data_IF_362283733810
#
_entry.id   IF_362283733810
#
_cell.length_a   1.000
_cell.length_b   1.000
_cell.length_c   1.000
_cell.angle_alpha   90.00
_cell.angle_beta   90.00
_cell.angle_gamma   90.00
#
_symmetry.space_group_name_H-M   'P 1'
#
loop_
_entity.id
_entity.type
_entity.pdbx_description
1 polymer ?
#
# COMPACT_ATOMS: atom_id res chain seq x y z
N UNK A 1 -3.80 16.86 54.64
CA UNK A 1 -3.18 15.89 54.63
C UNK A 1 -3.93 14.75 55.68
N UNK A 2 -3.96 13.32 54.52
CA UNK A 2 -3.03 13.10 53.44
C UNK A 2 -4.12 11.95 52.62
N UNK A 3 -3.92 12.13 51.30
CA UNK A 3 -4.78 11.03 50.68
C UNK A 3 -4.49 9.68 50.49
N UNK A 4 -5.52 8.66 50.64
CA UNK A 4 -4.81 7.25 50.83
C UNK A 4 -5.61 6.92 49.41
N UNK A 5 -3.62 6.72 48.08
CA UNK A 5 -4.06 6.07 47.07
C UNK A 5 -4.59 4.06 47.08
N UNK A 6 -5.71 4.18 46.76
CA UNK A 6 -5.83 2.54 46.38
C UNK A 6 -4.91 1.85 45.29
N UNK A 7 -4.02 1.09 45.56
CA UNK A 7 -3.54 0.13 44.86
C UNK A 7 -4.28 -0.74 44.56
N UNK A 8 -4.55 -1.12 43.30
CA UNK A 8 -5.23 -2.36 42.53
C UNK A 8 -4.13 -3.06 42.11
N UNK A 9 -4.00 -3.78 43.09
CA UNK A 9 -2.92 -5.07 41.66
C UNK A 9 -3.71 -5.68 41.19
N UNK A 10 -3.84 -5.57 39.71
CA UNK A 10 -4.51 -6.50 39.10
C UNK A 10 -3.22 -6.95 37.82
N UNK A 11 -2.78 -8.27 38.22
CA UNK A 11 -1.53 -8.61 37.09
C UNK A 11 -2.35 -8.92 36.17
N UNK A 12 -1.59 -8.40 34.80
CA UNK A 12 -1.64 -8.96 33.27
C UNK A 12 -0.76 -8.29 33.03
N UNK A 13 0.06 -9.43 32.59
CA UNK A 13 1.17 -9.54 31.26
C UNK A 13 0.68 -8.57 30.13
N UNK A 14 1.05 -7.20 30.41
CA UNK A 14 0.56 -6.29 29.78
C UNK A 14 2.22 -6.42 28.56
N UNK A 15 2.06 -7.56 27.65
CA UNK A 15 2.64 -7.53 26.31
C UNK A 15 2.61 -5.93 26.18
N UNK A 16 3.10 -4.86 26.24
CA UNK A 16 3.49 -3.91 26.06
C UNK A 16 3.93 -3.50 24.62
N UNK A 17 2.68 -3.74 23.88
CA UNK A 17 3.14 -4.09 22.01
C UNK A 17 3.55 -2.31 22.01
N UNK A 18 4.53 -1.82 21.33
CA UNK A 18 5.21 -0.81 21.90
C UNK A 18 4.03 0.28 20.64
N UNK A 19 3.52 1.19 20.96
CA UNK A 19 3.08 2.27 19.82
C UNK A 19 3.75 1.99 18.82
N UNK A 20 3.27 1.86 17.76
CA UNK A 20 4.34 1.53 16.45
C UNK A 20 4.28 3.30 16.40
N UNK A 21 5.32 3.51 16.37
CA UNK A 21 6.25 4.91 15.66
C UNK A 21 5.61 5.14 14.92
N UNK A 22 4.55 5.60 14.69
CA UNK A 22 3.72 6.78 13.55
C UNK A 22 4.95 7.40 12.99
N UNK A 23 5.67 6.82 11.92
CA UNK A 23 6.63 7.52 10.88
C UNK A 23 6.20 8.70 10.61
N UNK A 24 6.67 9.97 11.09
CA UNK A 24 6.31 11.15 10.83
C UNK A 24 5.93 10.92 9.17
N UNK A 25 4.77 11.11 8.27
CA UNK A 25 4.74 11.17 6.98
C UNK A 25 4.12 9.81 6.72
N UNK A 26 3.78 8.69 7.76
CA UNK A 26 2.59 7.82 7.43
C UNK A 26 1.41 7.96 7.12
N UNK A 27 0.95 7.87 6.39
CA UNK A 27 -0.63 8.03 5.71
C UNK A 27 -1.45 6.78 7.00
N UNK A 28 -2.63 8.27 7.33
CA UNK A 28 -3.32 7.76 8.18
C UNK A 28 -4.30 6.13 7.83
N UNK A 29 -3.51 5.13 9.00
CA UNK A 29 -4.40 3.99 8.94
C UNK A 29 -3.63 2.47 8.26
N UNK A 30 -2.52 3.15 7.70
CA UNK A 30 -1.38 2.66 6.86
C UNK A 30 -0.37 2.11 8.17
N UNK A 31 0.10 0.69 7.51
CA UNK A 31 1.76 0.92 8.12
C UNK A 31 2.61 0.17 7.12
N UNK A 32 3.83 1.89 7.93
CA UNK A 32 4.85 1.92 7.03
C UNK A 32 6.26 1.25 7.99
N UNK A 33 6.81 0.85 7.15
CA UNK A 33 8.01 -0.31 7.32
C UNK A 33 8.98 0.43 6.69
N UNK A 34 10.53 0.84 6.60
CA UNK A 34 11.61 1.57 5.81
C UNK A 34 11.36 1.54 4.63
N UNK A 35 11.16 0.86 3.50
CA UNK A 35 10.46 0.74 2.09
C UNK A 35 9.42 0.20 1.87
N UNK A 36 8.31 -0.17 2.72
CA UNK A 36 7.43 -0.90 2.76
C UNK A 36 5.94 -0.04 3.31
N UNK A 37 4.87 0.12 2.43
CA UNK A 37 3.75 1.04 2.49
C UNK A 37 2.72 -0.18 2.52
N UNK A 38 1.95 -0.57 3.47
CA UNK A 38 1.02 -1.31 3.41
C UNK A 38 -0.60 -0.34 4.19
N UNK A 39 -1.57 -0.51 3.31
CA UNK A 39 -2.55 0.42 3.49
C UNK A 39 -4.39 -0.91 3.13
N UNK A 40 -3.85 -2.03 3.42
CA UNK A 40 -4.63 -2.77 3.46
C UNK A 40 -6.18 -2.38 4.19
N UNK A 41 -7.53 -2.84 4.16
CA UNK A 41 -8.74 -2.54 4.58
C UNK A 41 -9.13 -1.54 4.46
N UNK A 42 -9.06 0.08 4.17
CA UNK A 42 -9.07 1.00 4.10
C UNK A 42 -10.45 2.01 3.49
N UNK A 43 -10.66 0.73 2.70
CA UNK A 43 -12.00 1.52 2.23
C UNK A 43 -11.31 2.00 0.65
N UNK A 44 -10.28 2.00 0.36
CA UNK A 44 -9.88 2.94 -0.50
C UNK A 44 -10.50 3.25 -1.67
N UNK A 45 -10.72 4.26 -2.52
CA UNK A 45 -11.53 4.05 -3.37
C UNK A 45 -10.36 4.54 -4.73
N UNK A 46 -9.43 5.09 -4.19
CA UNK A 46 -8.29 5.27 -5.37
C UNK A 46 -6.79 5.03 -4.42
N UNK A 47 -5.51 5.58 -5.89
CA UNK A 47 -4.54 4.99 -4.73
C UNK A 47 -4.15 6.55 -4.30
N UNK A 48 -3.55 6.25 -3.12
CA UNK A 48 -3.12 7.70 -2.21
C UNK A 48 -2.16 8.70 -2.89
N UNK A 49 -2.12 9.73 -2.87
CA UNK A 49 -1.30 10.50 -3.81
C UNK A 49 -0.01 10.77 -2.88
N UNK A 50 1.07 11.41 -2.97
CA UNK A 50 2.27 11.82 -2.45
C UNK A 50 3.07 10.47 -1.74
N UNK A 51 3.01 9.56 -2.25
CA UNK A 51 3.90 8.92 -1.83
C UNK A 51 5.43 8.53 -1.84
N UNK A 52 5.87 8.19 -0.58
CA UNK A 52 7.27 8.30 -1.19
C UNK A 52 8.12 7.84 -2.44
N UNK A 53 8.66 8.28 -3.40
CA UNK A 53 9.37 8.10 -4.03
C UNK A 53 10.80 6.58 -3.95
N UNK A 54 10.48 6.66 -2.49
CA UNK A 54 12.12 5.89 -1.58
C UNK A 54 11.01 4.01 -1.93
N UNK A 55 9.72 4.19 -1.71
CA UNK A 55 9.40 2.68 -1.47
C UNK A 55 9.23 1.99 -2.34
N UNK A 56 9.59 0.32 -1.71
CA UNK A 56 10.06 -0.70 -2.94
C UNK A 56 8.68 -1.26 -2.75
N UNK A 57 8.09 -1.15 -1.86
CA UNK A 57 6.61 -2.31 -1.54
C UNK A 57 5.35 -1.44 -1.44
N UNK A 58 4.54 -1.88 -1.99
CA UNK A 58 3.32 -1.00 -1.86
C UNK A 58 1.67 -2.30 -1.97
N UNK A 59 1.51 -1.99 -0.72
CA UNK A 59 0.30 -3.43 -0.85
C UNK A 59 -1.48 -2.51 -0.50
N UNK A 60 -1.97 -2.53 -1.57
CA UNK A 60 -3.20 -1.98 -1.43
C UNK A 60 -4.23 -2.80 -1.14
N UNK A 61 -3.84 -3.97 -0.98
CA UNK A 61 -4.67 -5.49 -1.25
C UNK A 61 -6.23 -4.99 -0.15
N UNK A 62 -7.11 -5.68 -0.44
CA UNK A 62 -8.33 -5.67 0.17
C UNK A 62 -8.61 -3.93 0.21
N UNK A 63 -9.02 -3.74 -1.03
CA UNK A 63 -9.75 -1.63 -0.93
C UNK A 63 -11.02 -1.77 -1.81
N UNK A 64 -11.50 -0.34 -2.13
CA UNK A 64 -12.27 -0.73 -3.27
C UNK A 64 -11.81 0.48 -4.22
N UNK A 65 -10.80 0.21 -4.70
CA UNK A 65 -9.86 1.03 -5.48
C UNK A 65 -10.85 0.49 -7.04
N UNK A 66 -11.16 1.16 -7.95
CA UNK A 66 -12.22 1.10 -9.37
C UNK A 66 -11.47 1.57 -10.44
N UNK A 67 -10.24 1.95 -10.55
CA UNK A 67 -9.62 2.39 -11.53
C UNK A 67 -7.99 2.59 -11.51
N UNK A 68 -7.40 2.94 -12.13
CA UNK A 68 -6.04 3.20 -12.09
C UNK A 68 -5.59 4.55 -13.36
N UNK A 69 -5.26 5.14 -12.85
CA UNK A 69 -4.73 6.92 -14.17
C UNK A 69 -3.19 6.60 -13.95
N UNK A 70 -3.04 7.13 -15.09
CA UNK A 70 -1.11 7.49 -15.60
C UNK A 70 -0.86 8.06 -14.62
N UNK A 71 -1.05 8.68 -13.47
CA UNK A 71 -0.79 9.33 -12.56
C UNK A 71 -0.84 8.67 -11.55
N UNK A 72 -1.38 7.68 -11.25
CA UNK A 72 -1.67 7.02 -9.78
C UNK A 72 -0.28 6.20 -8.66
N UNK A 73 0.91 6.33 -10.03
CA UNK A 73 1.70 5.62 -9.10
C UNK A 73 3.46 6.38 -10.25
N UNK A 74 3.39 7.18 -10.50
CA UNK A 74 4.28 8.64 -10.77
C UNK A 74 4.75 8.85 -9.60
N UNK A 75 6.40 9.09 -10.25
CA UNK A 75 7.68 8.82 -10.06
C UNK A 75 8.09 8.01 -8.81
N UNK A 76 7.19 6.78 -8.59
CA UNK A 76 7.86 5.32 -7.82
C UNK A 76 8.73 4.52 -8.93
N UNK A 77 9.97 5.04 -9.16
CA UNK A 77 10.91 4.58 -9.67
C UNK A 77 11.51 3.22 -9.23
N UNK A 78 11.72 2.64 -7.88
CA UNK A 78 11.93 1.96 -7.16
C UNK A 78 11.35 1.09 -6.56
N UNK A 79 9.80 0.82 -6.85
CA UNK A 79 9.00 0.47 -6.55
C UNK A 79 9.08 -1.38 -7.08
N UNK A 80 9.36 -2.28 -6.30
CA UNK A 80 9.54 -3.57 -7.17
C UNK A 80 8.49 -4.44 -6.82
N UNK A 81 7.67 -4.31 -5.67
CA UNK A 81 6.41 -5.18 -5.38
C UNK A 81 5.16 -3.84 -5.88
N UNK A 82 3.83 -4.21 -6.32
CA UNK A 82 2.69 -3.96 -6.14
C UNK A 82 1.69 -4.64 -5.95
N UNK A 83 0.94 -4.41 -4.71
CA UNK A 83 -0.30 -5.46 -4.31
C UNK A 83 -1.40 -4.67 -4.95
N UNK A 84 -2.61 -5.15 -5.35
CA UNK A 84 -4.26 -4.84 -5.76
C UNK A 84 -5.01 -5.63 -5.37
N UNK A 85 -4.57 -7.20 -4.91
CA UNK A 85 -5.27 -7.67 -4.76
C UNK A 85 -6.74 -7.54 -4.35
N UNK A 86 -7.87 -8.30 -4.38
CA UNK A 86 -9.23 -8.08 -3.76
C UNK A 86 -9.40 -6.56 -4.17
N UNK A 87 -9.88 -6.04 -5.18
CA UNK A 87 -10.10 -4.58 -5.06
C UNK A 87 -11.59 -4.77 -6.53
N UNK A 88 -11.75 -3.44 -6.55
CA UNK A 88 -12.49 -3.50 -7.85
C UNK A 88 -12.17 -2.98 -9.13
N UNK A 89 -10.91 -2.74 -9.62
CA UNK A 89 -10.47 -2.38 -10.20
C UNK A 89 -11.06 -2.99 -11.95
N UNK A 90 -11.70 -2.05 -12.80
CA UNK A 90 -12.09 -2.31 -14.00
C UNK A 90 -11.45 -2.08 -15.04
N UNK A 91 -10.82 -1.07 -15.45
CA UNK A 91 -9.92 -0.19 -15.57
C UNK A 91 -8.53 0.05 -15.68
N UNK A 92 -7.61 0.31 -16.42
CA UNK A 92 -5.87 0.55 -16.19
C UNK A 92 -5.48 1.67 -16.98
N UNK A 93 -5.06 2.72 -16.61
CA UNK A 93 -5.12 2.96 -18.42
C UNK A 93 -3.72 3.27 -18.69
N UNK A 94 -3.11 3.13 -20.01
CA UNK A 94 -1.91 2.47 -20.70
C UNK A 94 -0.89 2.85 -20.48
N UNK A 95 -0.66 4.30 -19.77
CA UNK A 95 0.59 4.49 -19.25
C UNK A 95 0.74 4.66 -17.84
N UNK A 96 0.01 4.02 -16.61
CA UNK A 96 -0.26 3.38 -15.47
C UNK A 96 1.43 3.04 -15.09
N UNK A 97 1.90 2.16 -15.54
CA UNK A 97 2.77 1.70 -14.83
C UNK A 97 4.67 2.04 -15.51
N UNK A 98 4.25 2.94 -15.86
CA UNK A 98 5.47 3.77 -17.37
C UNK A 98 6.68 4.19 -16.39
N UNK A 99 6.25 4.23 -15.37
CA UNK A 99 7.74 4.82 -14.49
C UNK A 99 8.22 4.11 -13.57
N UNK A 100 7.15 2.93 -13.49
CA UNK A 100 7.69 1.45 -12.34
C UNK A 100 8.58 0.69 -13.04
N UNK A 101 9.89 1.14 -13.01
CA UNK A 101 11.04 0.84 -13.72
C UNK A 101 11.81 -0.27 -13.34
N UNK A 102 11.86 -0.82 -11.61
CA UNK A 102 12.20 -2.04 -10.71
C UNK A 102 11.34 -2.86 -10.88
N UNK A 103 9.74 -2.22 -11.35
CA UNK A 103 8.65 -3.46 -10.85
C UNK A 103 9.18 -5.41 -11.47
N UNK A 104 8.85 -5.93 -10.50
CA UNK A 104 9.30 -7.41 -10.30
C UNK A 104 8.08 -8.31 -9.94
N UNK A 105 6.98 -7.60 -9.61
CA UNK A 105 5.98 -8.56 -8.79
C UNK A 105 4.68 -7.37 -8.94
N UNK A 106 3.53 -7.69 -10.00
CA UNK A 106 2.43 -6.91 -9.89
C UNK A 106 1.58 -8.29 -9.22
N UNK A 107 0.12 -7.56 -8.62
CA UNK A 107 -0.83 -8.83 -8.00
C UNK A 107 -2.08 -8.01 -8.65
N UNK A 108 -2.60 -8.53 -9.36
CA UNK A 108 -4.21 -8.13 -9.80
C UNK A 108 -5.09 -8.69 -9.96
N UNK A 109 -5.33 -9.94 -9.10
CA UNK A 109 -6.02 -10.99 -9.34
C UNK A 109 -7.01 -10.51 -8.22
N UNK A 110 -8.76 -11.27 -8.48
CA UNK A 110 -9.87 -10.37 -7.47
C UNK A 110 -9.66 -9.32 -8.12
N UNK A 111 -9.85 -8.58 -8.88
CA UNK A 111 -10.57 -7.34 -9.55
C UNK A 111 -11.29 -7.46 -10.73
N UNK A 112 -12.04 -6.92 -11.40
CA UNK A 112 -12.80 -6.51 -12.87
C UNK A 112 -12.63 -6.53 -13.80
N UNK A 113 -11.27 -6.69 -14.17
CA UNK A 113 -10.38 -6.50 -15.19
C UNK A 113 -10.86 -7.75 -16.72
N UNK A 114 -11.34 -6.99 -17.12
CA UNK A 114 -11.55 -7.84 -18.84
C UNK A 114 -10.37 -8.02 -19.45
N UNK A 115 -9.89 -6.64 -19.84
CA UNK A 115 -8.73 -6.45 -20.63
C UNK A 115 -7.67 -5.55 -20.04
N UNK A 116 -6.66 -5.95 -20.12
CA UNK A 116 -5.31 -4.58 -20.31
C UNK A 116 -4.78 -4.26 -21.61
N UNK A 117 -5.03 -2.81 -21.20
CA UNK A 117 -4.65 -2.22 -22.32
C UNK A 117 -3.18 -2.42 -23.36
N UNK A 118 -2.95 -3.07 -24.36
CA UNK A 118 -1.79 -2.59 -25.18
C UNK A 118 -0.63 -2.34 -24.72
N UNK A 119 0.17 -2.79 -24.60
CA UNK A 119 1.63 -1.70 -24.29
C UNK A 119 2.12 -1.21 -22.89
N UNK A 120 0.61 -1.57 -22.07
CA UNK A 120 1.22 -1.00 -20.36
C UNK A 120 2.31 -1.70 -19.56
N UNK A 121 2.74 -2.82 -20.14
CA UNK A 121 4.25 -3.48 -19.00
C UNK A 121 5.42 -2.70 -20.23
N UNK A 122 5.83 -1.90 -21.17
CA UNK A 122 6.79 -1.51 -22.37
C UNK A 122 7.59 -1.06 -21.60
N UNK A 123 7.29 -0.32 -20.34
CA UNK A 123 8.28 0.17 -19.18
C UNK A 123 8.86 -0.61 -18.38
N UNK A 124 8.16 -1.46 -18.03
CA UNK A 124 8.63 -2.28 -16.94
C UNK A 124 9.22 -4.08 -16.95
N UNK A 125 10.42 -3.76 -17.68
CA UNK A 125 11.79 -4.70 -18.23
C UNK A 125 12.02 -5.78 -17.09
N UNK A 126 11.66 -5.60 -15.90
CA UNK A 126 12.06 -6.51 -14.76
C UNK A 126 10.91 -7.76 -14.24
N UNK A 127 9.62 -6.78 -14.87
CA UNK A 127 8.08 -7.50 -14.65
C UNK A 127 8.64 -9.08 -15.08
N UNK A 128 8.73 -9.93 -13.51
CA UNK A 128 8.77 -11.30 -13.74
C UNK A 128 7.53 -12.40 -13.37
N UNK A 129 6.34 -11.43 -12.37
CA UNK A 129 5.50 -11.87 -11.82
C UNK A 129 4.28 -11.10 -12.00
N UNK A 130 2.84 -11.84 -12.73
CA UNK A 130 1.55 -10.86 -12.53
C UNK A 130 0.70 -11.39 -12.06
#
# INVERSE_FOLDING_TARGET
>A
MAGALTLTLVGTMLLVVPPTRASPGCPAGCTCSLTALGCQQLRLRSVPRGLSHSIERLDLNRNNITHIGNNDFAGLKNLRVLQLMDNQISSIERASFKDLKELERLRLNRNRLQVLPELLFTGNANLMRL
#
